data_IF_294781157096
#
_entry.id   IF_294781157096
#
_cell.length_a   1.000
_cell.length_b   1.000
_cell.length_c   1.000
_cell.angle_alpha   90.00
_cell.angle_beta   90.00
_cell.angle_gamma   90.00
#
_symmetry.space_group_name_H-M   'P 1'
#
loop_
_entity.id
_entity.type
_entity.pdbx_description
1 polymer ?
#
# COMPACT_ATOMS: atom_id res chain seq x y z
N UNK A 1 -64.27 -37.05 -93.95
CA UNK A 1 -64.96 -36.69 -92.97
C UNK A 1 -64.31 -36.94 -91.81
N UNK A 2 -63.25 -37.21 -91.87
CA UNK A 2 -62.21 -38.15 -90.12
C UNK A 2 -60.82 -36.65 -89.85
N UNK A 3 -60.28 -36.28 -90.62
CA UNK A 3 -59.39 -34.98 -90.49
C UNK A 3 -59.99 -33.66 -89.67
N UNK A 4 -61.08 -33.45 -89.65
CA UNK A 4 -61.66 -32.00 -89.02
C UNK A 4 -61.78 -32.34 -87.37
N UNK A 5 -62.31 -33.64 -86.96
CA UNK A 5 -62.01 -34.28 -85.49
C UNK A 5 -60.93 -33.75 -85.18
N UNK A 6 -60.03 -34.20 -85.32
CA UNK A 6 -58.56 -33.87 -84.68
C UNK A 6 -58.16 -32.71 -84.69
N UNK A 7 -58.03 -31.78 -85.66
CA UNK A 7 -57.89 -30.31 -84.93
C UNK A 7 -58.51 -29.64 -84.26
N UNK A 8 -59.99 -30.21 -83.99
CA UNK A 8 -60.99 -29.86 -82.62
C UNK A 8 -60.74 -30.49 -81.39
N UNK A 9 -60.35 -31.51 -81.58
CA UNK A 9 -59.58 -32.32 -80.19
C UNK A 9 -58.32 -31.83 -79.53
N UNK A 10 -57.54 -31.12 -80.88
CA UNK A 10 -56.49 -30.27 -80.37
C UNK A 10 -56.31 -28.99 -79.38
N UNK A 11 -57.35 -27.96 -80.26
CA UNK A 11 -57.67 -27.35 -79.57
C UNK A 11 -58.79 -26.91 -78.49
N UNK A 12 -58.94 -27.87 -77.96
CA UNK A 12 -59.59 -28.41 -76.81
C UNK A 12 -58.51 -28.83 -75.72
N UNK A 13 -57.85 -29.63 -75.99
CA UNK A 13 -56.65 -29.78 -75.48
C UNK A 13 -55.49 -28.99 -74.92
N UNK A 14 -55.97 -27.82 -75.91
CA UNK A 14 -54.61 -26.79 -76.15
C UNK A 14 -55.05 -25.50 -74.64
N UNK A 15 -56.54 -25.07 -75.12
CA UNK A 15 -57.75 -24.71 -74.17
C UNK A 15 -57.86 -24.74 -72.70
N UNK A 16 -57.94 -26.27 -72.43
CA UNK A 16 -57.45 -27.07 -71.35
C UNK A 16 -56.40 -27.13 -70.45
N UNK A 17 -55.17 -27.06 -71.44
CA UNK A 17 -53.93 -27.07 -70.72
C UNK A 17 -53.08 -25.21 -70.66
N UNK A 18 -54.12 -24.30 -71.27
CA UNK A 18 -53.96 -23.14 -70.59
C UNK A 18 -54.83 -22.62 -69.64
N UNK A 19 -56.17 -23.41 -70.03
CA UNK A 19 -56.86 -23.15 -68.02
C UNK A 19 -56.54 -23.69 -66.91
N UNK A 20 -55.80 -25.13 -67.28
CA UNK A 20 -54.94 -25.31 -65.66
C UNK A 20 -53.79 -24.64 -65.59
N UNK A 21 -52.68 -23.63 -66.68
CA UNK A 21 -51.77 -23.41 -66.56
C UNK A 21 -52.25 -22.14 -65.88
N UNK A 22 -53.28 -20.90 -66.13
CA UNK A 22 -53.66 -20.01 -65.57
C UNK A 22 -54.31 -20.81 -63.96
N UNK A 23 -55.29 -21.19 -63.86
CA UNK A 23 -55.23 -21.55 -62.49
C UNK A 23 -54.25 -21.98 -61.52
N UNK A 24 -53.01 -22.60 -61.51
CA UNK A 24 -51.90 -23.11 -61.22
C UNK A 24 -50.81 -21.80 -60.98
N UNK A 25 -51.30 -20.81 -62.21
CA UNK A 25 -50.32 -19.25 -61.82
C UNK A 25 -51.02 -18.83 -60.99
N UNK A 26 -52.71 -18.28 -60.43
CA UNK A 26 -53.44 -17.90 -59.77
C UNK A 26 -52.78 -18.29 -58.92
N UNK A 27 -52.98 -19.82 -58.16
CA UNK A 27 -53.12 -20.61 -57.32
C UNK A 27 -51.67 -20.13 -56.58
N UNK A 28 -50.32 -19.95 -57.60
CA UNK A 28 -48.98 -19.68 -56.95
C UNK A 28 -48.97 -18.29 -56.60
N UNK A 29 -49.75 -17.44 -57.33
CA UNK A 29 -49.76 -15.92 -56.97
C UNK A 29 -50.28 -15.44 -55.64
N UNK A 30 -51.50 -16.68 -55.04
CA UNK A 30 -52.41 -15.95 -53.93
C UNK A 30 -51.70 -16.77 -52.84
N UNK A 31 -50.38 -17.97 -53.15
CA UNK A 31 -49.67 -18.69 -51.95
C UNK A 31 -48.54 -17.85 -51.67
N UNK A 32 -47.89 -16.62 -53.19
CA UNK A 32 -46.90 -15.42 -53.00
C UNK A 32 -47.13 -14.44 -51.92
N UNK A 33 -48.54 -14.23 -52.68
CA UNK A 33 -49.32 -13.04 -51.91
C UNK A 33 -49.29 -13.08 -50.20
N UNK A 34 -49.61 -14.35 -49.84
CA UNK A 34 -49.83 -15.11 -48.57
C UNK A 34 -48.43 -15.18 -47.45
N UNK A 35 -47.45 -15.86 -48.33
CA UNK A 35 -46.42 -15.50 -47.71
C UNK A 35 -45.57 -13.88 -47.68
N UNK A 36 -46.08 -13.31 -48.20
CA UNK A 36 -45.63 -12.06 -47.97
C UNK A 36 -46.13 -11.21 -46.72
N UNK A 37 -47.54 -11.77 -47.10
CA UNK A 37 -48.18 -10.81 -45.36
C UNK A 37 -47.83 -11.84 -44.14
N UNK A 38 -47.38 -13.10 -44.40
CA UNK A 38 -46.81 -13.48 -43.41
C UNK A 38 -45.57 -13.22 -43.15
N UNK A 39 -44.43 -12.51 -44.05
CA UNK A 39 -43.00 -12.04 -43.45
C UNK A 39 -43.35 -10.71 -43.01
N UNK A 40 -44.33 -9.93 -43.56
CA UNK A 40 -44.21 -8.26 -42.71
C UNK A 40 -44.88 -8.14 -41.62
N UNK A 41 -46.30 -9.02 -41.46
CA UNK A 41 -46.37 -9.37 -39.89
C UNK A 41 -45.34 -10.06 -39.01
N UNK A 42 -43.93 -11.05 -39.24
CA UNK A 42 -43.08 -11.20 -38.43
C UNK A 42 -42.22 -10.16 -38.38
N UNK A 43 -42.00 -9.61 -39.33
CA UNK A 43 -40.70 -8.25 -39.28
C UNK A 43 -41.43 -7.47 -38.29
N UNK A 44 -42.61 -6.88 -38.34
CA UNK A 44 -43.74 -6.03 -37.52
C UNK A 44 -42.88 -6.24 -36.09
N UNK A 45 -43.51 -7.65 -35.76
CA UNK A 45 -43.41 -8.77 -34.43
C UNK A 45 -42.01 -8.08 -34.37
N UNK A 46 -41.00 -8.70 -34.97
CA UNK A 46 -39.39 -8.30 -34.99
C UNK A 46 -39.20 -6.80 -34.22
N UNK A 47 -39.63 -5.46 -34.65
CA UNK A 47 -39.82 -4.22 -34.52
C UNK A 47 -40.22 -3.76 -33.43
N UNK A 48 -41.31 -4.06 -32.95
CA UNK A 48 -41.84 -3.86 -31.71
C UNK A 48 -40.68 -4.55 -30.57
N UNK A 49 -40.15 -5.92 -30.68
CA UNK A 49 -39.20 -6.53 -30.02
C UNK A 49 -38.03 -5.96 -29.78
N UNK A 50 -37.61 -4.92 -31.13
CA UNK A 50 -36.40 -4.14 -30.81
C UNK A 50 -36.78 -3.04 -29.92
N UNK A 51 -37.75 -2.16 -29.86
CA UNK A 51 -38.45 -1.20 -29.24
C UNK A 51 -38.62 -1.02 -28.40
N UNK A 52 -39.01 -2.40 -27.13
CA UNK A 52 -38.93 -3.12 -25.98
C UNK A 52 -37.66 -3.49 -25.79
N UNK A 53 -36.99 -4.25 -26.27
CA UNK A 53 -35.33 -4.04 -26.06
C UNK A 53 -34.58 -3.12 -25.67
N UNK A 54 -34.50 -2.05 -26.32
CA UNK A 54 -34.25 -0.35 -26.69
C UNK A 54 -34.67 -0.02 -25.36
N UNK A 55 -35.57 0.04 -24.88
CA UNK A 55 -36.41 0.74 -23.65
C UNK A 55 -35.90 -0.03 -22.74
N UNK A 56 -35.53 -1.39 -22.66
CA UNK A 56 -35.06 -2.26 -21.22
C UNK A 56 -33.70 -1.34 -21.20
N UNK A 57 -32.67 -1.37 -22.13
CA UNK A 57 -31.59 -1.44 -22.44
C UNK A 57 -31.43 0.28 -21.46
N UNK A 58 -32.22 1.17 -21.93
CA UNK A 58 -32.49 2.23 -21.55
C UNK A 58 -32.38 2.75 -20.13
N UNK A 59 -33.24 1.93 -19.67
CA UNK A 59 -33.96 1.95 -18.11
C UNK A 59 -32.55 1.25 -17.09
N UNK A 60 -31.93 0.37 -18.22
CA UNK A 60 -30.94 -0.48 -17.66
C UNK A 60 -29.69 0.92 -17.22
N UNK A 61 -29.27 1.39 -17.85
CA UNK A 61 -28.21 2.58 -18.37
C UNK A 61 -28.51 3.40 -16.81
N UNK A 62 -30.18 4.22 -17.34
CA UNK A 62 -30.62 4.87 -15.77
C UNK A 62 -30.13 4.40 -14.48
N UNK A 63 -30.46 3.12 -14.30
CA UNK A 63 -30.32 2.52 -12.81
C UNK A 63 -29.00 2.68 -12.82
N UNK A 64 -27.94 2.06 -14.03
CA UNK A 64 -26.45 2.40 -13.98
C UNK A 64 -26.00 3.93 -13.82
N UNK A 65 -26.55 4.71 -13.92
CA UNK A 65 -26.52 5.87 -14.07
C UNK A 65 -26.57 6.46 -11.94
N UNK A 66 -27.92 6.09 -11.85
CA UNK A 66 -28.46 6.40 -10.16
C UNK A 66 -27.51 5.37 -9.60
N UNK A 67 -27.06 4.26 -9.54
CA UNK A 67 -26.14 3.53 -8.94
C UNK A 67 -24.98 4.49 -8.73
N UNK A 68 -24.09 4.92 -9.78
CA UNK A 68 -23.10 5.27 -9.76
C UNK A 68 -23.54 6.79 -8.90
N UNK A 69 -24.43 7.67 -8.98
CA UNK A 69 -24.81 8.72 -8.15
C UNK A 69 -24.94 8.22 -6.56
N UNK A 70 -25.40 7.40 -6.34
CA UNK A 70 -25.52 6.99 -4.76
C UNK A 70 -24.31 6.21 -4.22
N UNK A 71 -23.30 5.94 -4.75
CA UNK A 71 -22.22 5.52 -4.85
C UNK A 71 -21.32 6.31 -4.10
N UNK A 72 -21.09 7.91 -5.21
CA UNK A 72 -20.44 8.79 -4.77
C UNK A 72 -21.22 9.51 -3.92
N UNK A 73 -22.25 9.82 -3.70
CA UNK A 73 -23.46 10.16 -2.29
C UNK A 73 -22.33 9.17 -1.08
N UNK A 74 -22.38 7.85 -1.00
CA UNK A 74 -21.84 7.04 -0.17
C UNK A 74 -20.37 7.20 0.27
N UNK A 75 -19.67 7.77 -0.69
CA UNK A 75 -18.19 7.71 -0.74
C UNK A 75 -17.91 9.47 0.34
N UNK A 76 -18.60 10.16 -0.14
CA UNK A 76 -18.53 11.61 0.68
C UNK A 76 -19.19 11.23 1.62
N UNK A 77 -20.29 10.49 2.01
CA UNK A 77 -20.47 10.46 3.49
C UNK A 77 -19.16 9.58 4.41
N UNK A 78 -18.99 8.39 3.49
CA UNK A 78 -17.97 7.96 4.31
C UNK A 78 -16.65 8.75 4.61
N UNK A 79 -16.31 10.11 4.12
CA UNK A 79 -15.03 10.77 4.13
C UNK A 79 -15.40 11.90 4.63
N UNK A 80 -16.78 12.02 5.30
CA UNK A 80 -16.97 12.81 6.63
C UNK A 80 -16.72 12.40 7.74
N UNK A 81 -17.74 11.10 7.61
CA UNK A 81 -17.44 10.46 9.06
C UNK A 81 -16.45 10.27 9.41
N UNK A 82 -15.14 10.04 8.68
CA UNK A 82 -14.08 9.87 8.05
C UNK A 82 -12.84 11.23 9.44
N UNK A 83 -13.03 11.81 8.83
CA UNK A 83 -13.18 13.59 9.63
C UNK A 83 -13.60 13.67 10.63
N UNK A 84 -14.80 12.99 10.89
CA UNK A 84 -15.48 13.03 12.34
C UNK A 84 -14.77 12.38 13.38
N UNK A 85 -14.50 10.97 12.93
CA UNK A 85 -13.71 10.01 13.80
C UNK A 85 -12.66 10.84 13.88
N UNK A 86 -11.83 11.30 12.66
CA UNK A 86 -10.04 11.64 12.84
C UNK A 86 -10.36 12.96 14.53
N UNK A 87 -11.47 14.02 14.06
CA UNK A 87 -11.29 14.92 15.16
C UNK A 87 -11.90 14.47 16.35
N UNK A 88 -13.31 13.15 16.81
CA UNK A 88 -13.37 12.71 17.78
C UNK A 88 -11.84 11.97 18.17
N UNK A 89 -11.00 11.51 18.02
CA UNK A 89 -9.99 11.26 18.40
C UNK A 89 -8.96 11.80 19.09
N UNK A 90 -8.00 12.98 17.92
CA UNK A 90 -7.21 14.28 18.58
C UNK A 90 -8.03 14.71 19.90
N UNK A 91 -9.83 14.48 20.57
CA UNK A 91 -10.28 14.81 21.53
C UNK A 91 -10.14 14.04 22.35
N UNK A 92 -10.25 12.87 22.52
CA UNK A 92 -9.49 11.65 23.25
C UNK A 92 -8.54 11.67 23.93
N UNK A 93 -7.23 12.03 22.74
CA UNK A 93 -5.76 12.07 22.62
C UNK A 93 -5.64 13.63 23.73
N UNK A 94 -6.31 14.55 23.60
CA UNK A 94 -6.12 15.63 23.86
C UNK A 94 -6.87 15.81 25.91
N UNK A 95 -8.10 15.01 25.80
CA UNK A 95 -8.57 14.46 26.75
C UNK A 95 -7.32 13.66 27.77
N UNK A 96 -6.65 12.95 27.34
CA UNK A 96 -6.02 12.37 27.70
C UNK A 96 -4.85 12.72 28.61
N UNK A 97 -4.45 13.79 27.71
CA UNK A 97 -3.27 14.91 28.14
C UNK A 97 -3.47 15.67 29.79
N UNK A 98 -4.54 15.70 29.60
CA UNK A 98 -5.63 16.23 30.40
C UNK A 98 -5.85 15.60 31.97
N UNK A 99 -6.17 14.57 31.89
CA UNK A 99 -6.05 13.75 32.72
C UNK A 99 -4.72 12.91 33.01
N UNK A 100 -4.03 12.81 32.52
CA UNK A 100 -2.37 12.98 32.99
C UNK A 100 -1.35 13.69 33.79
N UNK A 101 -1.92 15.29 33.38
CA UNK A 101 -1.44 16.58 33.95
C UNK A 101 -2.14 16.39 35.06
N UNK A 102 -3.62 15.98 35.12
CA UNK A 102 -4.35 16.13 36.77
C UNK A 102 -3.83 15.08 37.50
N UNK A 103 -3.32 13.95 36.90
CA UNK A 103 -2.66 12.80 38.25
C UNK A 103 -1.02 13.42 38.64
N UNK A 104 -0.64 13.93 37.65
CA UNK A 104 1.27 14.81 38.26
C UNK A 104 0.64 15.66 39.44
N UNK A 105 -0.61 16.43 39.34
CA UNK A 105 -1.06 17.59 40.00
C UNK A 105 -1.16 16.68 41.66
N UNK A 106 -2.13 15.87 41.59
CA UNK A 106 -2.24 15.40 42.49
C UNK A 106 -1.20 14.45 43.19
N UNK A 107 -0.25 13.68 42.13
CA UNK A 107 0.99 13.31 42.88
C UNK A 107 1.85 14.46 43.52
N UNK A 108 1.92 15.41 43.11
CA UNK A 108 2.46 16.75 43.67
C UNK A 108 1.73 17.35 45.00
N UNK A 109 1.15 17.15 44.78
CA UNK A 109 -0.27 17.74 46.39
C UNK A 109 -0.17 16.59 47.46
N UNK A 110 -0.08 15.17 47.27
CA UNK A 110 0.17 14.44 48.09
C UNK A 110 1.46 14.70 48.76
N UNK A 111 2.97 14.58 47.85
CA UNK A 111 3.77 15.05 48.03
C UNK A 111 3.97 16.40 48.93
N UNK A 112 3.32 17.23 49.02
CA UNK A 112 3.65 18.21 49.86
C UNK A 112 3.14 18.25 51.08
N UNK A 113 1.54 17.24 50.97
CA UNK A 113 0.89 16.87 52.70
C UNK A 113 1.94 15.80 53.09
N UNK A 114 2.99 14.87 52.34
CA UNK A 114 3.84 13.84 53.33
C UNK A 114 4.44 14.77 53.70
N UNK A 115 5.30 16.08 52.70
CA UNK A 115 6.52 16.48 53.57
C UNK A 115 6.10 17.28 54.74
N UNK A 116 4.64 18.05 54.82
CA UNK A 116 3.62 18.99 56.12
C UNK A 116 4.30 18.19 56.81
N UNK A 117 3.88 16.88 57.07
CA UNK A 117 3.56 15.88 57.87
C UNK A 117 4.33 15.42 58.55
N UNK A 118 5.86 15.18 57.56
CA UNK A 118 7.09 14.45 58.22
C UNK A 118 7.99 15.95 58.91
N UNK A 119 7.43 16.96 58.75
CA UNK A 119 7.92 18.82 58.98
C UNK A 119 7.32 19.00 60.48
N UNK A 120 6.04 18.28 60.92
CA UNK A 120 5.14 18.36 62.34
C UNK A 120 5.42 17.08 63.09
N UNK A 121 6.12 16.23 62.39
CA UNK A 121 6.77 14.74 63.27
C UNK A 121 7.97 15.23 63.68
N UNK A 122 8.78 15.90 62.79
CA UNK A 122 9.67 16.52 63.02
C UNK A 122 10.52 17.41 64.19
N UNK A 123 9.61 18.65 64.53
CA UNK A 123 9.03 19.44 65.27
C UNK A 123 8.02 19.12 66.54
N UNK A 124 7.33 18.03 66.56
CA UNK A 124 7.00 17.38 67.89
C UNK A 124 8.25 16.70 68.60
N UNK A 125 9.37 15.97 67.45
CA UNK A 125 10.34 15.28 68.20
C UNK A 125 11.46 16.02 68.72
N UNK A 126 11.61 16.93 68.23
CA UNK A 126 12.21 18.61 68.72
C UNK A 126 11.94 19.03 70.17
N UNK A 127 10.94 19.30 69.96
CA UNK A 127 9.92 19.79 71.22
C UNK A 127 10.31 18.49 72.04
N UNK A 128 9.83 17.68 72.13
CA UNK A 128 9.71 16.24 72.95
C UNK A 128 11.92 16.06 73.79
N UNK A 129 12.76 15.99 72.64
CA UNK A 129 14.13 16.74 73.22
C UNK A 129 14.31 17.49 73.88
N UNK A 130 13.93 19.09 73.55
CA UNK A 130 13.76 20.07 74.25
C UNK A 130 13.49 19.71 75.60
N UNK A 131 12.51 19.00 76.31
CA UNK A 131 11.65 18.51 77.05
C UNK A 131 12.16 17.75 77.85
N UNK A 132 12.87 17.10 77.16
CA UNK A 132 13.36 15.73 77.58
C UNK A 132 15.13 16.36 78.39
N UNK A 133 15.97 17.04 77.60
CA UNK A 133 17.18 17.90 78.15
C UNK A 133 16.74 19.00 79.64
N UNK A 134 15.91 19.51 78.88
CA UNK A 134 15.39 20.14 80.63
C UNK A 134 15.10 19.40 81.65
N UNK A 135 14.43 18.60 81.33
CA UNK A 135 14.16 17.22 82.50
C UNK A 135 15.46 16.89 83.47
N UNK A 136 16.11 16.54 82.27
CA UNK A 136 17.72 15.43 82.43
C UNK A 136 18.70 16.51 83.13
N UNK A 137 18.74 18.06 82.71
CA UNK A 137 19.40 19.11 83.61
C UNK A 137 18.85 19.28 84.95
N UNK A 138 17.84 18.45 85.52
CA UNK A 138 17.33 18.82 86.84
C UNK A 138 18.03 17.33 87.99
N UNK A 139 18.43 16.57 86.85
CA UNK A 139 18.75 15.17 87.71
C UNK A 139 20.45 14.73 87.47
N UNK A 140 21.62 15.70 87.90
CA UNK A 140 22.85 15.45 87.80
C UNK A 140 23.61 16.10 89.13
N UNK A 141 23.06 15.76 90.00
CA UNK A 141 23.99 16.24 91.55
C UNK A 141 24.11 14.95 92.63
N UNK A 142 24.82 13.89 92.31
CA UNK A 142 25.59 13.19 93.49
C UNK A 142 26.04 12.01 92.66
N UNK A 143 27.59 11.96 92.85
CA UNK A 143 28.19 10.67 94.39
C UNK A 143 29.71 10.95 93.70
N UNK A 144 30.31 10.46 95.11
CA UNK A 144 31.77 10.40 95.10
C UNK A 144 32.20 8.85 95.37
N UNK A 145 33.45 9.12 95.28
CA UNK A 145 34.26 7.80 95.78
C UNK A 145 34.18 6.53 95.83
N UNK A 146 35.26 5.65 95.74
CA UNK A 146 35.53 4.20 95.89
C UNK A 146 36.81 4.10 95.14
N UNK A 147 37.79 4.25 95.45
CA UNK A 147 39.78 3.96 95.42
C UNK A 147 39.75 2.76 96.20
N UNK A 148 40.50 1.80 96.06
CA UNK A 148 41.45 0.84 96.29
C UNK A 148 41.82 -0.50 96.34
N UNK A 149 41.59 -1.05 94.99
CA UNK A 149 42.01 -2.31 94.64
C UNK A 149 42.23 -2.36 92.88
N UNK A 150 42.67 -0.80 92.37
CA UNK A 150 42.64 -0.37 91.21
C UNK A 150 43.97 -0.93 90.10
N UNK A 151 45.23 -1.56 90.61
CA UNK A 151 46.50 -1.62 89.87
C UNK A 151 46.45 -2.88 89.14
N UNK A 152 46.32 -4.39 90.01
CA UNK A 152 46.47 -5.24 89.05
C UNK A 152 44.79 -5.49 87.88
N UNK A 153 43.97 -4.49 88.73
CA UNK A 153 42.72 -4.59 87.69
C UNK A 153 42.50 -3.70 86.51
N UNK A 154 43.77 -2.73 86.75
CA UNK A 154 43.94 -1.60 85.92
C UNK A 154 44.65 -2.15 84.61
N UNK A 155 45.83 -3.10 84.69
CA UNK A 155 46.52 -4.05 83.61
C UNK A 155 45.74 -5.11 83.14
N UNK A 156 44.45 -5.16 83.38
CA UNK A 156 43.84 -6.28 83.12
C UNK A 156 42.32 -5.43 82.23
N UNK A 157 41.91 -4.74 82.78
CA UNK A 157 41.19 -3.38 82.31
C UNK A 157 42.37 -3.26 80.50
N UNK A 158 43.36 -2.47 81.17
CA UNK A 158 44.30 -1.93 79.71
C UNK A 158 43.90 -2.75 78.96
N UNK A 159 44.89 -3.99 78.97
CA UNK A 159 44.91 -5.38 78.07
C UNK A 159 43.03 -5.51 77.61
N UNK A 160 42.33 -6.05 78.34
CA UNK A 160 40.78 -6.02 77.52
C UNK A 160 40.15 -4.76 76.96
N UNK A 161 40.88 -3.36 77.27
CA UNK A 161 40.51 -1.89 76.38
C UNK A 161 41.46 -2.35 74.91
N UNK A 162 42.79 -2.95 75.03
CA UNK A 162 43.45 -2.81 73.91
C UNK A 162 42.89 -3.90 72.94
N UNK A 163 42.51 -5.12 73.65
CA UNK A 163 42.05 -5.88 72.69
C UNK A 163 40.57 -5.88 71.99
N UNK A 164 39.60 -4.77 72.94
CA UNK A 164 38.65 -4.27 72.61
C UNK A 164 38.53 -3.37 71.45
N UNK A 165 39.51 -2.48 71.27
CA UNK A 165 40.16 -1.39 70.85
C UNK A 165 40.54 -2.01 69.53
N UNK A 166 41.31 -3.19 69.42
CA UNK A 166 41.83 -3.69 68.03
C UNK A 166 40.48 -4.18 67.52
N UNK A 167 39.53 -5.33 68.64
CA UNK A 167 38.63 -6.29 67.42
C UNK A 167 37.42 -4.96 67.10
N UNK A 168 37.42 -3.48 67.41
CA UNK A 168 36.33 -2.55 67.70
C UNK A 168 37.42 -2.20 66.19
N UNK A 169 38.48 -1.75 65.83
CA UNK A 169 39.08 -1.38 64.49
C UNK A 169 39.12 -2.57 63.32
N UNK A 170 39.12 -3.97 63.76
CA UNK A 170 38.77 -4.88 62.90
C UNK A 170 37.56 -4.89 62.28
N UNK A 171 36.55 -5.03 63.23
CA UNK A 171 35.01 -4.68 62.88
C UNK A 171 34.88 -3.56 62.09
N UNK A 172 35.20 -2.36 62.36
CA UNK A 172 34.93 -1.45 61.24
C UNK A 172 35.52 -1.08 60.21
N UNK A 173 36.85 -1.97 60.35
CA UNK A 173 37.50 -2.08 58.76
C UNK A 173 36.36 -3.25 58.03
N UNK A 174 36.24 -4.49 58.36
CA UNK A 174 35.09 -4.75 58.08
C UNK A 174 34.05 -4.49 57.26
N UNK A 175 33.12 -4.06 58.03
CA UNK A 175 31.68 -3.16 57.81
C UNK A 175 32.09 -2.20 57.08
N UNK A 176 33.34 -1.37 56.85
CA UNK A 176 33.70 -0.62 55.63
C UNK A 176 33.95 -0.98 54.40
N UNK A 177 35.00 -2.16 54.57
CA UNK A 177 34.91 -3.05 53.84
C UNK A 177 33.65 -3.74 52.47
N UNK A 178 33.22 -4.32 53.42
CA UNK A 178 31.67 -4.80 52.61
C UNK A 178 30.85 -3.36 52.06
N UNK A 179 30.85 -2.45 53.07
CA UNK A 179 30.06 -0.57 52.64
C UNK A 179 31.10 -0.33 51.53
N UNK A 180 32.03 -0.38 51.01
CA UNK A 180 32.55 -0.20 50.20
C UNK A 180 32.05 -0.98 48.77
N UNK A 181 32.32 -2.41 48.76
CA UNK A 181 31.83 -3.56 48.37
C UNK A 181 30.33 -3.23 47.43
N UNK A 182 29.44 -2.87 48.39
CA UNK A 182 28.38 -2.81 48.32
C UNK A 182 27.89 -1.80 47.46
N UNK A 183 28.66 -0.56 47.37
CA UNK A 183 28.33 0.78 46.90
C UNK A 183 28.65 1.04 45.70
N UNK A 184 30.28 0.19 45.08
CA UNK A 184 30.98 -0.43 43.80
C UNK A 184 29.41 -1.59 42.84
N UNK A 185 29.23 -2.43 44.01
CA UNK A 185 28.27 -3.31 43.24
C UNK A 185 26.77 -2.31 43.00
N UNK A 186 26.36 -1.47 43.65
CA UNK A 186 25.06 -0.63 43.16
C UNK A 186 25.51 0.46 42.31
N UNK A 187 26.86 0.56 42.12
CA UNK A 187 27.57 1.87 41.12
C UNK A 187 27.10 0.85 39.53
N UNK A 188 27.88 -0.53 39.83
CA UNK A 188 28.08 -1.24 38.58
C UNK A 188 26.51 -1.57 37.68
N UNK A 189 25.45 -2.15 38.70
CA UNK A 189 24.11 -1.93 38.07
C UNK A 189 23.60 -0.94 38.02
N UNK A 190 23.81 0.04 38.58
CA UNK A 190 22.87 1.56 38.14
C UNK A 190 23.64 1.66 36.61
N UNK A 191 24.82 1.60 36.34
CA UNK A 191 25.22 2.15 34.88
C UNK A 191 24.87 0.73 34.06
N UNK A 192 25.05 -0.79 34.35
CA UNK A 192 24.40 -1.65 33.45
C UNK A 192 22.62 -1.45 33.12
N UNK A 193 22.18 -0.58 34.33
CA UNK A 193 21.17 -0.20 34.21
C UNK A 193 20.48 1.05 32.66
N UNK A 194 21.65 1.93 33.58
CA UNK A 194 21.88 3.05 32.18
C UNK A 194 22.23 2.69 30.53
N UNK A 195 22.66 1.93 30.74
CA UNK A 195 23.48 1.00 29.27
C UNK A 195 22.44 0.44 28.77
N UNK A 196 21.53 -0.31 29.20
CA UNK A 196 20.33 -0.97 29.23
C UNK A 196 19.27 -0.22 28.69
N UNK A 197 18.80 0.51 29.39
CA UNK A 197 17.67 1.69 29.08
C UNK A 197 18.08 2.98 27.88
N UNK A 198 19.43 2.83 27.58
CA UNK A 198 20.05 3.91 26.21
C UNK A 198 19.99 3.17 24.95
N UNK A 199 20.41 1.82 25.43
CA UNK A 199 19.98 0.66 24.13
C UNK A 199 18.79 0.22 23.47
N UNK A 200 17.71 -0.34 24.86
CA UNK A 200 16.63 0.22 24.17
C UNK A 200 16.01 1.50 23.83
N UNK A 201 16.45 2.47 24.31
CA UNK A 201 15.59 3.75 23.69
C UNK A 201 16.30 4.27 22.24
N UNK A 202 17.16 3.49 21.70
CA UNK A 202 17.88 3.51 20.67
C UNK A 202 17.00 2.59 19.63
N UNK A 203 17.14 1.27 20.09
CA UNK A 203 16.46 0.63 19.60
C UNK A 203 14.72 0.67 18.80
N UNK A 204 14.17 1.39 20.30
CA UNK A 204 13.04 1.87 19.62
C UNK A 204 12.31 2.79 19.01
N UNK A 205 13.85 3.82 18.78
CA UNK A 205 14.18 5.30 18.27
C UNK A 205 14.59 4.48 16.25
N UNK A 206 15.05 3.63 16.58
CA UNK A 206 15.94 2.68 15.26
C UNK A 206 14.22 2.45 14.61
N UNK A 207 13.45 1.38 15.11
CA UNK A 207 12.21 0.94 15.07
C UNK A 207 11.14 1.77 14.43
N UNK A 208 10.78 3.04 14.75
CA UNK A 208 10.53 4.06 14.79
C UNK A 208 10.69 4.57 13.52
N UNK A 209 12.07 4.66 13.22
CA UNK A 209 12.21 5.22 12.17
C UNK A 209 12.15 4.41 11.10
N UNK A 210 12.20 3.11 10.84
CA UNK A 210 11.94 1.93 9.80
C UNK A 210 10.64 1.80 10.07
N UNK A 211 10.13 2.18 10.86
CA UNK A 211 8.04 2.13 10.35
C UNK A 211 7.84 3.25 9.95
N UNK A 212 7.83 4.41 9.94
CA UNK A 212 7.98 5.80 9.40
C UNK A 212 7.96 5.91 8.29
N UNK A 213 9.28 5.19 7.99
CA UNK A 213 10.27 4.89 6.64
C UNK A 213 9.60 4.16 5.71
N UNK A 214 9.27 3.09 5.77
CA UNK A 214 8.22 2.17 5.38
C UNK A 214 6.85 2.62 5.25
N UNK A 215 6.06 2.86 6.34
CA UNK A 215 4.81 3.97 6.19
C UNK A 215 5.10 5.14 4.64
N UNK A 216 6.04 6.01 4.74
CA UNK A 216 6.44 6.87 4.02
C UNK A 216 6.87 6.34 2.34
N UNK A 217 7.30 5.10 2.32
CA UNK A 217 7.32 4.37 0.90
C UNK A 217 5.91 3.70 0.55
N UNK A 218 4.92 3.18 1.58
CA UNK A 218 3.78 2.74 1.10
C UNK A 218 2.85 4.07 0.25
N UNK A 219 2.85 5.32 1.31
CA UNK A 219 2.59 6.39 0.88
C UNK A 219 2.69 6.96 -0.67
N UNK A 220 4.33 6.90 -0.53
CA UNK A 220 4.75 7.27 -2.23
C UNK A 220 4.42 6.47 -3.19
N UNK A 221 4.58 4.85 -3.02
CA UNK A 221 3.59 4.17 -4.01
C UNK A 221 2.40 4.12 -4.65
N UNK A 222 1.59 4.67 -3.19
CA UNK A 222 0.10 4.76 -3.72
C UNK A 222 -0.10 5.71 -4.54
N UNK A 223 0.19 6.93 -4.24
CA UNK A 223 0.56 8.47 -4.83
C UNK A 223 0.99 7.93 -5.70
N UNK A 224 1.98 7.18 -6.48
CA UNK A 224 2.61 7.39 -7.73
C UNK A 224 1.54 6.19 -8.47
N UNK A 225 0.56 5.23 -7.92
CA UNK A 225 -0.13 4.38 -8.71
C UNK A 225 -1.33 5.37 -8.89
N UNK A 226 -1.67 6.27 -8.06
CA UNK A 226 -3.01 7.16 -8.38
C UNK A 226 -2.90 7.92 -9.20
N UNK A 227 -1.17 8.62 -9.25
CA UNK A 227 -0.91 9.24 -10.62
C UNK A 227 -1.02 9.07 -11.78
N UNK A 228 -0.47 7.05 -12.13
CA UNK A 228 -0.94 6.49 -13.21
C UNK A 228 -1.80 6.42 -13.53
N UNK A 229 -2.56 6.02 -12.92
CA UNK A 229 -4.43 5.62 -13.09
C UNK A 229 -4.82 7.40 -13.53
N UNK A 230 -4.94 8.35 -12.92
CA UNK A 230 -5.40 9.37 -13.90
C UNK A 230 -5.11 9.45 -15.18
N UNK A 231 -3.50 9.19 -15.42
CA UNK A 231 -3.13 9.56 -16.28
C UNK A 231 -4.15 8.29 -17.11
N UNK A 232 -3.89 7.44 -16.64
CA UNK A 232 -4.31 5.74 -17.96
C UNK A 232 -5.84 6.37 -18.26
N UNK A 233 -7.00 7.05 -17.11
CA UNK A 233 -7.95 7.20 -16.76
C UNK A 233 -8.31 8.27 -18.56
N UNK A 234 -7.90 9.35 -18.87
CA UNK A 234 -7.70 10.00 -19.63
C UNK A 234 -7.50 9.06 -21.11
N UNK A 235 -7.16 8.33 -21.44
CA UNK A 235 -6.65 7.72 -21.99
C UNK A 235 -7.93 6.11 -22.26
N UNK A 236 -9.00 5.59 -20.96
CA UNK A 236 -9.56 4.79 -21.06
C UNK A 236 -11.30 5.68 -21.19
N UNK A 237 -11.27 7.05 -21.27
CA UNK A 237 -12.83 7.52 -20.66
C UNK A 237 -13.80 7.21 -21.82
N UNK A 238 -13.64 6.24 -22.72
CA UNK A 238 -14.81 6.08 -24.06
C UNK A 238 -15.47 4.68 -23.83
N UNK A 239 -14.50 3.37 -23.23
CA UNK A 239 -14.89 2.01 -23.13
C UNK A 239 -14.10 1.58 -22.32
N UNK A 240 -14.70 1.26 -20.90
CA UNK A 240 -13.98 0.26 -20.65
C UNK A 240 -13.92 -0.86 -21.19
N UNK A 241 -15.22 -1.53 -21.87
CA UNK A 241 -15.15 -2.85 -22.35
C UNK A 241 -14.20 -3.06 -23.33
N UNK A 242 -13.94 -1.41 -24.16
CA UNK A 242 -12.85 -1.84 -25.61
C UNK A 242 -11.93 -1.48 -25.35
N UNK A 243 -10.60 -1.83 -25.24
CA UNK A 243 -9.24 -1.57 -25.58
C UNK A 243 -8.53 -1.94 -26.75
N UNK A 244 -9.18 -0.84 -27.77
CA UNK A 244 -8.60 -1.00 -28.87
C UNK A 244 -7.04 -0.68 -28.93
N UNK A 245 -6.04 -1.70 -30.00
CA UNK A 245 -5.32 -1.92 -29.98
C UNK A 245 -4.31 -0.51 -30.06
N UNK A 246 -5.04 0.64 -30.76
CA UNK A 246 -4.72 1.95 -31.28
C UNK A 246 -4.73 2.92 -29.71
N UNK A 247 -5.48 2.24 -28.54
CA UNK A 247 -5.24 2.74 -27.41
C UNK A 247 -3.94 2.63 -26.75
N UNK A 248 -3.68 1.50 -27.10
CA UNK A 248 -2.09 0.72 -26.37
C UNK A 248 -0.73 0.96 -26.81
N UNK A 249 -0.93 1.40 -28.34
CA UNK A 249 0.03 1.83 -28.76
C UNK A 249 0.42 3.62 -28.00
N UNK A 250 -0.93 4.51 -28.39
CA UNK A 250 -1.02 5.60 -27.67
C UNK A 250 -0.05 5.82 -26.07
N UNK A 251 -1.06 4.57 -25.33
CA UNK A 251 -0.50 4.56 -23.75
C UNK A 251 0.99 4.32 -23.65
N UNK A 252 1.60 3.55 -24.46
CA UNK A 252 3.05 3.13 -24.82
C UNK A 252 4.03 4.23 -24.96
N UNK A 253 3.33 5.51 -26.00
CA UNK A 253 3.90 6.26 -26.47
C UNK A 253 4.20 7.23 -25.10
N UNK A 254 2.97 7.86 -24.14
CA UNK A 254 2.94 8.41 -23.58
C UNK A 254 3.87 7.91 -22.58
N UNK A 255 3.57 6.92 -21.61
CA UNK A 255 4.27 6.04 -20.98
C UNK A 255 5.60 6.45 -21.19
N UNK A 256 5.78 5.96 -21.86
CA UNK A 256 7.45 5.78 -22.87
C UNK A 256 8.55 7.26 -22.59
N UNK A 257 7.50 8.64 -22.47
CA UNK A 257 8.53 9.63 -22.73
C UNK A 257 7.96 9.87 -20.77
N UNK A 258 7.48 9.68 -20.32
CA UNK A 258 7.25 9.85 -18.77
C UNK A 258 8.77 8.69 -18.30
N UNK A 259 8.16 7.99 -18.69
CA UNK A 259 9.29 6.55 -17.79
C UNK A 259 10.79 6.98 -17.96
N UNK A 260 11.05 7.68 -19.37
CA UNK A 260 12.40 8.36 -19.76
C UNK A 260 12.98 9.62 -18.89
N UNK A 261 11.51 10.83 -18.20
CA UNK A 261 11.93 12.10 -17.75
C UNK A 261 11.56 11.72 -16.17
N UNK A 262 11.13 10.66 -15.34
CA UNK A 262 11.00 10.58 -14.02
C UNK A 262 12.55 9.95 -13.42
N UNK A 263 13.14 10.54 -12.43
CA UNK A 263 14.07 10.05 -11.42
C UNK A 263 13.03 9.50 -10.83
N UNK A 264 13.50 7.87 -10.82
CA UNK A 264 13.27 7.35 -9.21
C UNK A 264 13.89 7.02 -8.61
N UNK A 265 13.11 7.38 -6.72
CA UNK A 265 13.73 6.95 -5.71
C UNK A 265 12.50 6.63 -4.54
N UNK A 266 12.92 6.47 -3.25
CA UNK A 266 12.08 5.95 -2.47
C UNK A 266 10.79 6.81 -2.63
N UNK A 267 10.72 7.83 -2.30
CA UNK A 267 9.53 9.43 -2.59
C UNK A 267 8.72 9.26 -3.91
N UNK A 268 9.23 8.23 -4.93
CA UNK A 268 8.63 7.68 -6.25
C UNK A 268 8.84 6.45 -6.57
N UNK A 269 8.68 5.61 -6.18
CA UNK A 269 9.35 4.16 -6.66
C UNK A 269 9.08 3.83 -7.80
N UNK A 270 9.30 2.80 -8.37
CA UNK A 270 8.80 2.36 -9.75
C UNK A 270 7.54 1.52 -9.75
N UNK A 271 6.40 1.50 -10.15
CA UNK A 271 5.48 0.76 -10.03
C UNK A 271 5.45 -0.21 -11.38
N UNK A 272 4.36 -0.90 -11.46
CA UNK A 272 4.01 -1.96 -12.62
C UNK A 272 3.52 -1.05 -13.82
N UNK A 273 3.22 0.36 -13.11
CA UNK A 273 2.10 1.55 -14.22
C UNK A 273 2.90 2.22 -14.41
N UNK A 274 4.40 2.39 -14.24
CA UNK A 274 5.06 3.68 -14.65
C UNK A 274 5.53 3.06 -16.13
N UNK A 275 6.14 1.75 -15.67
CA UNK A 275 6.77 1.24 -17.04
C UNK A 275 5.96 1.32 -18.14
N UNK A 276 6.67 1.20 -19.17
CA UNK A 276 5.72 1.11 -20.84
C UNK A 276 5.82 -0.28 -21.29
N UNK A 277 4.86 -0.99 -21.04
CA UNK A 277 4.99 -2.63 -20.99
C UNK A 277 4.64 -2.47 -22.56
N UNK A 278 5.33 -3.55 -23.60
CA UNK A 278 4.97 -3.17 -24.95
C UNK A 278 3.94 -4.49 -24.67
N UNK A 279 2.49 -4.23 -24.47
CA UNK A 279 1.28 -5.16 -24.56
C UNK A 279 0.10 -4.57 -24.79
N UNK A 280 -0.34 -5.03 -26.07
CA UNK A 280 -2.16 -5.02 -25.82
C UNK A 280 -3.04 -4.79 -25.40
N UNK A 281 -2.96 -5.24 -23.62
CA UNK A 281 -3.79 -5.95 -22.38
C UNK A 281 -3.94 -4.97 -22.28
N UNK A 282 -5.42 -4.31 -21.69
CA UNK A 282 -6.27 -3.36 -20.88
C UNK A 282 -4.79 -3.22 -19.67
N UNK A 283 -4.49 -1.86 -18.87
CA UNK A 283 -3.67 -1.61 -18.05
C UNK A 283 -4.24 -2.37 -16.93
N UNK A 284 -5.52 -1.74 -16.66
CA UNK A 284 -6.12 -2.22 -15.11
C UNK A 284 -6.33 -3.58 -14.82
N UNK A 285 -6.20 -4.58 -16.30
CA UNK A 285 -6.17 -6.04 -16.10
C UNK A 285 -4.63 -6.84 -16.19
N UNK A 286 -3.44 -5.74 -16.74
CA UNK A 286 -2.19 -6.31 -16.63
C UNK A 286 -1.84 -6.44 -15.70
N UNK A 287 -1.43 -7.90 -15.31
CA UNK A 287 -0.42 -8.27 -14.18
C UNK A 287 1.18 -8.20 -14.43
N UNK A 288 2.30 -8.20 -13.59
CA UNK A 288 3.41 -8.01 -14.33
C UNK A 288 3.90 -9.76 -14.39
N UNK A 289 3.86 -10.86 -13.86
CA UNK A 289 3.67 -12.30 -14.21
C UNK A 289 3.25 -12.55 -15.49
N UNK A 290 1.85 -11.45 -16.31
CA UNK A 290 1.96 -11.95 -17.68
C UNK A 290 2.14 -11.50 -18.63
N UNK A 291 3.50 -10.72 -18.03
CA UNK A 291 4.43 -9.66 -19.25
C UNK A 291 5.35 -11.35 -20.01
N UNK A 292 4.76 -11.76 -20.97
CA UNK A 292 5.34 -12.76 -21.77
C UNK A 292 6.02 -12.42 -22.96
N UNK A 293 6.77 -12.89 -23.88
CA UNK A 293 7.60 -12.46 -24.93
C UNK A 293 6.66 -12.74 -25.97
N UNK A 294 5.55 -13.74 -26.23
CA UNK A 294 4.25 -13.22 -27.40
C UNK A 294 3.58 -12.19 -26.95
N UNK A 295 3.05 -11.59 -25.83
CA UNK A 295 2.56 -9.97 -25.57
C UNK A 295 3.33 -9.29 -26.31
N UNK A 296 4.63 -9.16 -25.98
CA UNK A 296 5.45 -8.17 -26.81
C UNK A 296 5.60 -8.15 -28.33
N UNK A 297 5.74 -9.31 -29.09
CA UNK A 297 5.43 -9.82 -30.38
C UNK A 297 4.15 -8.88 -30.97
N UNK A 298 3.11 -9.56 -29.99
CA UNK A 298 1.64 -9.26 -30.58
C UNK A 298 1.45 -7.60 -30.47
N UNK A 299 1.89 -7.31 -29.57
CA UNK A 299 2.29 -5.59 -29.71
C UNK A 299 2.46 -4.94 -30.81
N UNK A 300 4.49 -5.53 -31.61
CA UNK A 300 4.48 -5.35 -31.93
C UNK A 300 4.22 -4.91 -33.93
N UNK A 301 3.51 -6.55 -33.72
CA UNK A 301 3.44 -6.96 -35.06
C UNK A 301 2.02 -5.89 -35.10
N UNK A 302 1.29 -5.64 -34.44
CA UNK A 302 0.09 -4.75 -34.28
C UNK A 302 0.70 -2.85 -34.92
N UNK A 303 1.59 -2.94 -33.60
CA UNK A 303 2.50 -1.52 -34.01
C UNK A 303 2.92 -1.26 -35.56
N UNK A 304 3.46 -2.29 -36.20
CA UNK A 304 4.28 -2.59 -37.56
C UNK A 304 3.02 -2.44 -38.76
N UNK A 305 1.74 -3.06 -38.35
CA UNK A 305 0.62 -2.19 -39.02
C UNK A 305 0.14 -1.42 -39.03
N UNK A 306 0.24 -0.79 -37.84
CA UNK A 306 -0.70 0.84 -37.53
C UNK A 306 0.08 1.79 -38.27
N UNK A 307 1.80 2.16 -37.87
CA UNK A 307 2.84 3.29 -37.97
C UNK A 307 3.38 3.09 -39.49
N UNK A 308 4.02 3.67 -39.81
CA UNK A 308 4.97 3.77 -41.00
C UNK A 308 6.25 3.17 -40.41
N UNK A 309 7.01 2.27 -41.30
CA UNK A 309 7.97 2.06 -41.45
C UNK A 309 9.75 2.58 -40.58
N UNK A 310 9.26 3.73 -40.89
CA UNK A 310 10.28 4.98 -40.08
C UNK A 310 9.60 4.75 -38.35
N UNK A 311 8.19 5.15 -38.09
CA UNK A 311 7.99 5.07 -36.62
C UNK A 311 8.34 3.89 -36.33
N UNK A 312 8.06 2.84 -37.19
CA UNK A 312 8.16 1.45 -36.34
C UNK A 312 9.34 1.29 -35.83
N UNK A 313 10.53 1.34 -36.93
CA UNK A 313 11.70 1.23 -36.67
C UNK A 313 12.38 2.30 -35.22
N UNK A 314 12.02 3.49 -35.72
CA UNK A 314 12.00 4.51 -34.16
C UNK A 314 11.61 4.01 -32.85
N UNK A 315 10.18 3.57 -32.62
CA UNK A 315 9.49 3.28 -31.42
C UNK A 315 10.33 1.46 -30.97
N UNK A 316 10.93 0.68 -32.32
CA UNK A 316 11.91 -0.62 -31.52
C UNK A 316 13.11 -0.27 -31.21
N UNK A 317 14.09 0.61 -31.69
CA UNK A 317 14.75 0.92 -31.66
C UNK A 317 15.37 1.81 -29.97
N UNK A 318 14.21 2.41 -29.93
CA UNK A 318 13.90 3.06 -28.72
C UNK A 318 13.58 2.29 -26.89
N UNK A 319 12.23 1.25 -27.66
CA UNK A 319 12.23 0.12 -26.49
C UNK A 319 13.03 -0.65 -26.21
N UNK A 320 14.03 -1.15 -27.67
CA UNK A 320 14.98 -2.59 -27.46
C UNK A 320 16.40 -0.92 -26.54
N UNK A 321 16.72 -0.08 -26.67
CA UNK A 321 17.52 0.87 -25.81
C UNK A 321 16.61 0.75 -24.30
N UNK A 322 15.44 1.13 -24.32
CA UNK A 322 15.13 1.34 -22.52
C UNK A 322 14.70 0.39 -21.93
N UNK A 323 14.83 -1.16 -22.37
CA UNK A 323 14.45 -2.47 -21.71
C UNK A 323 15.89 -3.04 -21.54
N UNK A 324 17.29 -2.26 -22.35
CA UNK A 324 18.12 -3.31 -22.09
C UNK A 324 18.83 -3.57 -20.69
N UNK A 325 19.15 -4.46 -20.05
CA UNK A 325 19.61 -4.38 -18.49
C UNK A 325 20.09 -3.91 -17.68
N UNK A 326 21.82 -3.46 -18.88
CA UNK A 326 22.30 -2.26 -18.54
C UNK A 326 22.04 -0.94 -17.99
N UNK A 327 20.45 -0.77 -19.17
CA UNK A 327 20.14 0.96 -18.50
C UNK A 327 19.11 0.61 -17.36
N UNK A 328 18.55 0.00 -16.82
CA UNK A 328 17.40 -0.90 -15.74
C UNK A 328 19.09 -0.23 -14.45
N UNK A 329 20.11 -1.06 -14.46
CA UNK A 329 20.76 -1.14 -13.45
C UNK A 329 21.38 0.27 -13.63
N UNK A 330 21.66 1.29 -14.42
CA UNK A 330 22.13 2.41 -14.18
C UNK A 330 21.17 3.43 -13.89
N UNK A 331 20.45 3.10 -14.31
CA UNK A 331 19.24 3.87 -13.46
C UNK A 331 19.09 4.03 -12.21
N UNK A 332 19.06 2.76 -11.58
CA UNK A 332 18.66 2.46 -10.27
C UNK A 332 17.52 1.78 -10.25
N UNK A 333 16.68 1.27 -11.41
CA UNK A 333 15.23 1.75 -11.44
C UNK A 333 14.62 0.65 -10.24
N UNK A 334 14.99 -0.25 -9.92
CA UNK A 334 15.02 -1.44 -9.32
C UNK A 334 15.23 -1.33 -7.57
N UNK A 335 16.02 -0.50 -7.59
CA UNK A 335 16.16 -0.23 -5.77
C UNK A 335 15.97 0.89 -5.36
N UNK A 336 14.41 1.36 -6.09
CA UNK A 336 13.72 2.11 -5.70
C UNK A 336 12.37 1.27 -5.05
N UNK A 337 12.51 0.16 -5.50
CA UNK A 337 11.40 -0.69 -5.20
C UNK A 337 11.72 -1.57 -4.15
N UNK A 338 10.97 -1.40 -2.77
CA UNK A 338 11.59 -2.18 -1.36
C UNK A 338 10.90 -3.76 -1.41
N UNK A 339 9.63 -4.19 -1.66
CA UNK A 339 9.32 -5.11 -2.22
C UNK A 339 10.25 -5.83 -2.93
N UNK A 340 11.23 -7.11 -2.06
CA UNK A 340 12.26 -8.02 -3.19
C UNK A 340 11.41 -8.92 -4.14
N UNK A 341 9.92 -9.45 -4.03
CA UNK A 341 9.41 -10.21 -4.50
C UNK A 341 9.00 -9.48 -5.65
N UNK A 342 8.25 -8.43 -5.63
CA UNK A 342 7.99 -7.53 -6.65
C UNK A 342 9.11 -7.04 -7.36
N UNK A 343 10.05 -6.59 -7.04
CA UNK A 343 11.34 -6.26 -7.09
C UNK A 343 11.90 -7.76 -8.19
N UNK A 344 11.94 -8.67 -7.86
CA UNK A 344 12.36 -9.88 -8.81
C UNK A 344 11.06 -10.45 -9.99
N UNK A 345 10.05 -9.68 -9.81
CA UNK A 345 8.66 -9.67 -10.94
C UNK A 345 8.95 -8.19 -12.03
N UNK A 346 9.17 -7.54 -11.10
CA UNK A 346 9.41 -6.35 -12.24
C UNK A 346 11.31 -6.86 -13.17
N UNK A 347 11.83 -7.33 -12.90
CA UNK A 347 13.09 -7.74 -13.04
C UNK A 347 12.71 -8.58 -14.30
N UNK A 348 12.13 -10.16 -13.92
CA UNK A 348 11.81 -11.04 -14.68
C UNK A 348 11.06 -10.62 -16.09
N UNK A 349 10.07 -9.81 -16.18
CA UNK A 349 9.50 -9.23 -16.69
C UNK A 349 10.62 -8.10 -17.87
N UNK A 350 11.28 -7.21 -17.40
CA UNK A 350 12.19 -6.93 -18.41
C UNK A 350 13.03 -7.37 -19.14
N UNK A 351 13.63 -8.71 -18.35
CA UNK A 351 14.10 -9.38 -19.46
C UNK A 351 13.66 -9.88 -20.17
N UNK A 352 12.30 -10.41 -19.87
CA UNK A 352 11.28 -10.92 -21.01
C UNK A 352 11.33 -9.69 -21.84
N UNK A 353 10.79 -8.71 -21.72
CA UNK A 353 10.88 -7.43 -23.06
C UNK A 353 12.43 -7.59 -23.32
N UNK A 354 13.11 -7.17 -22.95
CA UNK A 354 14.43 -7.28 -23.25
C UNK A 354 14.97 -8.39 -24.12
N UNK A 355 15.06 -9.61 -24.00
CA UNK A 355 15.13 -10.43 -25.31
C UNK A 355 14.05 -10.68 -26.21
N UNK A 356 12.81 -10.22 -26.34
CA UNK A 356 11.47 -10.61 -27.16
C UNK A 356 12.29 -9.23 -27.99
N UNK A 357 12.35 -7.93 -27.49
CA UNK A 357 13.19 -6.43 -28.54
C UNK A 357 14.21 -7.37 -29.23
N UNK A 358 15.34 -8.10 -28.86
CA UNK A 358 16.85 -8.52 -29.86
C UNK A 358 16.10 -8.67 -30.87
N UNK A 359 15.33 -9.41 -31.37
CA UNK A 359 15.05 -10.25 -33.07
C UNK A 359 14.57 -8.99 -33.51
N UNK A 360 13.27 -8.64 -32.97
CA UNK A 360 12.36 -7.77 -33.30
C UNK A 360 13.43 -6.18 -34.14
N UNK A 361 14.57 -5.67 -32.92
CA UNK A 361 15.40 -4.69 -33.72
C UNK A 361 16.37 -5.11 -34.69
N UNK A 362 16.47 -6.70 -34.89
CA UNK A 362 17.78 -6.69 -35.65
C UNK A 362 17.10 -6.86 -37.08
N UNK A 363 15.69 -7.37 -37.26
CA UNK A 363 14.67 -7.30 -38.34
C UNK A 363 14.57 -5.82 -38.77
N UNK A 364 14.13 -5.09 -37.93
CA UNK A 364 13.99 -3.44 -37.71
C UNK A 364 15.14 -2.87 -39.01
N UNK A 365 16.28 -3.14 -38.39
CA UNK A 365 17.49 -2.47 -38.73
C UNK A 365 17.98 -3.40 -40.71
N UNK A 366 17.50 -4.31 -40.72
CA UNK A 366 17.60 -5.16 -42.11
C UNK A 366 16.88 -4.53 -43.11
N UNK A 367 15.50 -4.17 -42.68
CA UNK A 367 14.02 -2.99 -43.34
C UNK A 367 15.16 -1.95 -44.19
N UNK A 368 15.61 -1.38 -42.98
CA UNK A 368 16.59 -0.08 -43.43
C UNK A 368 17.64 -0.38 -44.59
N UNK A 369 18.40 -1.39 -44.32
CA UNK A 369 19.60 -1.26 -45.51
C UNK A 369 19.28 -2.30 -47.15
N UNK A 370 17.85 -2.75 -46.98
CA UNK A 370 17.31 -3.22 -47.74
C UNK A 370 17.31 -1.96 -48.65
N UNK A 371 16.21 -0.93 -48.32
CA UNK A 371 15.78 0.02 -48.37
C UNK A 371 17.24 0.72 -49.43
N UNK A 372 18.77 1.23 -48.87
CA UNK A 372 19.70 1.86 -49.44
C UNK A 372 20.21 0.65 -50.48
N UNK A 373 19.98 -0.27 -50.70
CA UNK A 373 21.00 -1.37 -51.64
C UNK A 373 20.09 -1.20 -53.14
N UNK A 374 18.92 -0.31 -53.27
CA UNK A 374 18.42 -0.49 -54.23
C UNK A 374 18.76 1.49 -54.91
N UNK A 375 19.23 2.12 -54.18
CA UNK A 375 19.21 3.16 -54.63
C UNK A 375 21.51 3.31 -54.79
#
# INVERSE_FOLDING_TARGET
>A
MAETGVEEAAAIRETAVATDAHALAEEKLGRAAFRKMQCEAEFLSAKDGSQDADQALRRAEQAVEEAQRALQVARSRADTMGKQLQSASLRVELAGGWVKRAQENLASADARVARAKAAEEAASRDAQAARNLAANSSAKDSSVAGKSEARDLQDSIRRMQELREKEEKEQRAREAELAAKAAEKRRQEEEAERKAAEQREKEAAARREAEAAQQAYVDAALAEMTRCMRRDDGICLGNRTRWPPTHALRRFELVSIEFDAIRFSERQPVTMWNVPWPTLQHPFLLKVEDITWGMVEAFFEKARSALSTSEYQSIVEKTHRRFHPDKWRSRNLLLSVRDEELRKKLEDAGNAVAQAMTPLWRASKDLSDSKKRWW
#
